data_IF_926350983013
#
_entry.id   IF_926350983013
#
_cell.length_a   1.000
_cell.length_b   1.000
_cell.length_c   1.000
_cell.angle_alpha   90.00
_cell.angle_beta   90.00
_cell.angle_gamma   90.00
#
_symmetry.space_group_name_H-M   'P 1'
#
loop_
_entity.id
_entity.type
_entity.pdbx_description
1 polymer ?
#
# COMPACT_ATOMS: atom_id res chain seq x y z
N UNK A 1 -30.08 -11.20 15.70
CA UNK A 1 -29.09 -11.76 14.94
C UNK A 1 -28.30 -10.40 14.51
N UNK A 2 -27.09 -11.04 15.38
CA UNK A 2 -25.65 -9.96 15.59
C UNK A 2 -25.06 -9.91 14.51
N UNK A 3 -24.57 -8.69 13.22
CA UNK A 3 -23.95 -8.59 11.97
C UNK A 3 -22.42 -9.00 12.87
N UNK A 4 -22.16 -10.01 12.43
CA UNK A 4 -20.32 -9.69 13.07
C UNK A 4 -20.01 -8.89 12.54
N UNK A 5 -18.85 -7.67 13.12
CA UNK A 5 -18.18 -6.61 12.79
C UNK A 5 -17.59 -6.65 11.50
N UNK A 6 -17.58 -6.39 9.64
CA UNK A 6 -16.70 -6.75 9.31
C UNK A 6 -15.19 -6.14 9.71
N UNK A 7 -14.32 -7.04 9.76
CA UNK A 7 -13.14 -7.31 9.61
C UNK A 7 -12.33 -6.42 8.52
N UNK A 8 -11.50 -5.00 8.89
CA UNK A 8 -11.05 -4.43 8.01
C UNK A 8 -9.88 -5.14 7.82
N UNK A 9 -10.12 -6.07 6.38
CA UNK A 9 -8.92 -6.65 5.70
C UNK A 9 -8.34 -5.29 4.78
N UNK A 10 -7.18 -5.18 5.50
CA UNK A 10 -6.32 -4.58 4.87
C UNK A 10 -5.56 -5.12 3.83
N UNK A 11 -5.80 -6.41 3.33
CA UNK A 11 -5.36 -7.02 2.16
C UNK A 11 -6.18 -6.36 0.78
N UNK A 12 -6.95 -5.35 0.90
CA UNK A 12 -7.70 -4.64 -0.49
C UNK A 12 -6.58 -3.70 -0.70
N UNK A 13 -5.61 -3.09 0.07
CA UNK A 13 -5.06 -2.18 -0.37
C UNK A 13 -3.46 -2.33 -0.63
N UNK A 14 -3.38 -3.52 -0.63
CA UNK A 14 -1.00 -4.11 -0.86
C UNK A 14 -1.20 -3.91 -2.34
N UNK A 15 -1.47 -3.63 -3.41
CA UNK A 15 -1.02 -3.74 -4.80
C UNK A 15 -0.24 -2.28 -5.23
N UNK A 16 -0.07 -2.73 -6.03
CA UNK A 16 1.31 -2.17 -7.20
C UNK A 16 1.12 -0.49 -6.98
N UNK A 17 0.28 -0.36 -7.31
CA UNK A 17 -0.73 1.32 -7.51
C UNK A 17 -0.63 1.97 -6.39
N UNK A 18 -0.78 1.32 -4.88
CA UNK A 18 -0.56 2.09 -3.87
C UNK A 18 1.09 1.86 -2.92
N UNK A 19 2.15 0.86 -3.52
CA UNK A 19 3.39 1.07 -3.02
C UNK A 19 4.01 2.05 -3.28
N UNK A 20 4.86 2.01 -2.54
CA UNK A 20 5.88 3.04 -2.23
C UNK A 20 6.90 2.85 -3.11
N UNK A 21 7.28 1.61 -3.55
CA UNK A 21 8.05 1.10 -4.75
C UNK A 21 7.68 1.85 -5.71
N UNK A 22 6.44 1.44 -6.75
CA UNK A 22 5.51 1.93 -7.46
C UNK A 22 5.39 3.43 -7.94
N UNK A 23 5.92 3.09 -9.42
CA UNK A 23 5.65 4.36 -10.05
C UNK A 23 5.57 4.30 -11.32
N UNK A 24 4.03 4.75 -11.75
CA UNK A 24 2.93 4.64 -13.03
C UNK A 24 1.49 5.04 -12.74
N UNK A 25 0.48 4.14 -13.48
CA UNK A 25 -0.78 4.48 -13.56
C UNK A 25 -1.22 2.99 -13.52
N UNK A 26 -1.90 2.16 -15.11
CA UNK A 26 -2.52 1.23 -15.22
C UNK A 26 -1.14 0.16 -15.18
N UNK A 27 -0.33 0.17 -15.82
CA UNK A 27 1.55 -0.30 -16.39
C UNK A 27 2.33 0.74 -15.64
N UNK A 28 3.28 0.40 -14.36
CA UNK A 28 3.77 1.02 -14.46
C UNK A 28 5.79 0.42 -13.81
N UNK A 29 6.44 0.78 -13.43
CA UNK A 29 7.52 0.08 -12.77
C UNK A 29 7.69 0.32 -11.22
N UNK A 30 8.29 -1.25 -10.83
CA UNK A 30 8.87 -1.54 -9.65
C UNK A 30 10.00 -1.38 -9.67
N UNK A 31 10.28 -0.64 -8.55
CA UNK A 31 11.44 -0.14 -8.14
C UNK A 31 12.35 -1.05 -6.46
N UNK A 32 11.23 -1.84 -6.25
CA UNK A 32 11.73 -2.51 -5.16
C UNK A 32 13.29 -3.25 -5.29
N UNK A 33 13.75 -3.79 -6.71
CA UNK A 33 14.60 -4.60 -6.82
C UNK A 33 15.27 -3.31 -8.24
N UNK A 34 16.81 -3.56 -7.80
CA UNK A 34 17.49 -3.20 -8.85
C UNK A 34 17.42 -3.51 -9.73
N UNK A 35 17.67 -2.38 -11.41
CA UNK A 35 17.21 -2.59 -12.94
C UNK A 35 18.00 -2.99 -13.43
N UNK A 36 17.59 -4.19 -14.16
CA UNK A 36 18.73 -5.01 -15.33
C UNK A 36 19.07 -3.46 -16.34
N UNK A 37 20.43 -4.14 -16.97
CA UNK A 37 20.90 -3.26 -17.71
C UNK A 37 20.30 -3.68 -19.15
N UNK A 38 19.54 -3.16 -20.24
CA UNK A 38 19.81 -3.60 -21.30
C UNK A 38 21.02 -3.38 -22.23
N UNK A 39 21.27 -4.21 -22.96
CA UNK A 39 22.97 -5.11 -23.37
C UNK A 39 22.96 -3.82 -24.33
N UNK A 40 22.31 -3.03 -25.00
CA UNK A 40 22.57 -2.44 -26.26
C UNK A 40 22.86 -1.12 -25.75
N UNK A 41 22.17 -0.63 -24.94
CA UNK A 41 22.29 1.01 -24.89
C UNK A 41 22.59 1.12 -23.09
N UNK A 42 23.11 0.50 -23.21
CA UNK A 42 23.23 0.71 -20.93
C UNK A 42 22.36 1.47 -20.67
N UNK A 43 21.12 1.15 -20.87
CA UNK A 43 19.76 1.48 -19.90
C UNK A 43 19.35 0.71 -18.98
N UNK A 44 19.30 1.36 -18.04
CA UNK A 44 18.40 0.58 -16.76
C UNK A 44 16.91 0.64 -16.80
N UNK A 45 16.47 -0.48 -17.11
CA UNK A 45 15.52 -0.86 -17.15
C UNK A 45 14.83 -1.64 -15.72
N UNK A 46 13.48 -1.11 -15.12
CA UNK A 46 12.86 -1.51 -14.52
C UNK A 46 11.88 -2.74 -14.29
N UNK A 47 11.50 -3.42 -13.51
CA UNK A 47 10.41 -4.31 -13.98
C UNK A 47 9.09 -3.70 -13.78
N UNK A 48 8.63 -3.69 -14.87
CA UNK A 48 7.09 -3.52 -15.50
C UNK A 48 5.72 -4.85 -14.53
N UNK A 49 5.02 -3.91 -14.27
CA UNK A 49 3.60 -4.65 -13.23
C UNK A 49 3.08 -3.71 -13.45
N UNK A 50 1.54 -4.78 -13.59
CA UNK A 50 0.25 -3.55 -13.61
C UNK A 50 -0.14 -3.38 -12.09
N UNK A 51 -0.61 -2.47 -12.34
CA UNK A 51 -1.23 -1.39 -10.97
C UNK A 51 -1.75 -2.05 -9.61
N UNK A 52 -3.08 -3.16 -10.22
CA UNK A 52 -3.24 -4.15 -9.39
C UNK A 52 -2.02 -5.77 -9.05
N UNK A 53 -1.24 -5.45 -9.58
CA UNK A 53 -0.19 -6.45 -9.09
C UNK A 53 0.30 -6.56 -7.41
N UNK A 54 0.89 -7.58 -6.87
CA UNK A 54 1.47 -7.48 -5.47
C UNK A 54 2.48 -8.61 -5.58
N UNK A 55 3.66 -8.14 -4.86
CA UNK A 55 5.12 -8.98 -4.88
C UNK A 55 5.27 -9.46 -3.52
N UNK A 56 4.10 -9.53 -2.51
CA UNK A 56 4.65 -9.62 -1.35
C UNK A 56 5.46 -8.69 -0.05
N UNK A 57 6.25 -7.65 -1.07
CA UNK A 57 7.02 -6.65 -0.40
C UNK A 57 5.96 -5.32 -0.31
N UNK A 58 4.94 -5.24 -0.27
CA UNK A 58 4.96 -3.84 -0.21
C UNK A 58 4.76 -2.82 0.72
N UNK A 59 4.77 -2.19 0.89
CA UNK A 59 4.98 -0.89 1.45
C UNK A 59 4.33 0.49 0.83
N UNK A 60 3.09 0.87 2.36
CA UNK A 60 2.70 1.99 2.40
C UNK A 60 3.73 3.29 2.45
N UNK A 61 2.91 3.85 1.12
CA UNK A 61 3.70 5.25 0.91
C UNK A 61 3.40 6.28 1.97
N UNK A 62 4.11 6.92 2.38
CA UNK A 62 3.83 7.76 3.78
C UNK A 62 3.47 8.81 3.42
N UNK A 63 2.42 9.14 3.23
CA UNK A 63 1.57 10.14 3.00
C UNK A 63 2.26 11.03 3.96
N UNK A 64 2.59 12.44 3.56
CA UNK A 64 3.05 13.23 5.12
C UNK A 64 1.73 13.41 5.90
N UNK A 65 2.80 13.31 7.08
CA UNK A 65 2.15 13.53 8.44
C UNK A 65 1.14 14.55 8.15
N UNK A 66 -0.68 14.31 7.91
CA UNK A 66 -1.45 15.57 8.32
C UNK A 66 -2.36 14.58 8.62
N UNK A 67 -2.48 13.97 9.82
CA UNK A 67 -3.87 13.91 10.19
C UNK A 67 -4.75 12.15 9.98
N UNK A 68 -3.68 11.23 10.44
CA UNK A 68 -3.93 9.67 10.23
C UNK A 68 -4.39 9.26 11.30
N UNK A 69 -3.64 9.68 12.63
CA UNK A 69 -3.31 9.72 14.00
C UNK A 69 -4.63 9.93 14.81
N UNK A 70 -5.47 10.84 14.45
CA UNK A 70 -6.36 11.12 15.20
C UNK A 70 -7.72 10.55 14.96
N UNK A 71 -7.85 9.82 13.81
CA UNK A 71 -8.48 8.78 14.05
C UNK A 71 -8.95 6.77 14.21
N UNK A 72 -7.86 6.86 14.66
CA UNK A 72 -7.06 5.87 15.29
C UNK A 72 -7.77 5.86 17.00
N UNK A 73 -6.88 6.43 17.38
CA UNK A 73 -7.04 7.25 18.36
C UNK A 73 -8.21 7.63 18.93
N UNK A 74 -9.43 8.36 18.63
CA UNK A 74 -11.10 8.45 18.59
C UNK A 74 -11.59 7.12 18.44
N UNK A 75 -11.22 5.82 18.05
CA UNK A 75 -12.12 4.73 17.94
C UNK A 75 -11.86 3.90 18.76
N UNK A 76 -10.65 4.54 19.58
CA UNK A 76 -10.00 3.37 20.84
C UNK A 76 -10.87 4.18 22.17
N UNK A 77 -10.95 5.49 22.14
CA UNK A 77 -11.81 5.90 23.05
C UNK A 77 -12.99 5.56 23.47
N UNK A 78 -14.09 5.39 22.37
CA UNK A 78 -15.09 5.32 22.05
C UNK A 78 -15.54 3.74 22.29
N UNK A 79 -14.41 2.64 22.27
CA UNK A 79 -14.72 1.36 22.24
C UNK A 79 -14.69 1.41 24.23
N UNK A 80 -13.52 2.15 24.90
CA UNK A 80 -13.38 2.35 26.16
C UNK A 80 -14.55 2.92 27.00
N UNK A 81 -15.32 3.61 26.57
CA UNK A 81 -16.67 3.95 27.14
C UNK A 81 -17.84 3.69 27.38
N UNK A 82 -18.18 2.37 26.31
CA UNK A 82 -19.33 1.72 26.14
C UNK A 82 -19.50 0.44 27.20
N UNK A 83 -18.53 0.33 27.78
CA UNK A 83 -18.72 -0.95 29.10
C UNK A 83 -18.66 -0.31 30.34
N UNK A 84 -19.69 0.68 30.73
CA UNK A 84 -20.21 0.60 32.35
C UNK A 84 -21.85 1.05 32.26
#
# INVERSE_FOLDING_TARGET
>A
MTEKPEEFDESRFIYCNNCLYWSGNELGQCRRNTPTTENKYHKAVWPSTKASDWCGEWKHRKVPEQNYDVKLDKFIEKSDRSRW
#
